data_IF_220328623435
#
_entry.id   IF_220328623435
#
_cell.length_a   1.000
_cell.length_b   1.000
_cell.length_c   1.000
_cell.angle_alpha   90.00
_cell.angle_beta   90.00
_cell.angle_gamma   90.00
#
_symmetry.space_group_name_H-M   'P 1'
#
loop_
_entity.id
_entity.type
_entity.pdbx_description
1 polymer ?
#
# COMPACT_ATOMS: atom_id res chain seq x y z
N UNK A 1 -16.21 -16.54 6.28
CA UNK A 1 -15.27 -16.12 7.00
C UNK A 1 -15.05 -14.95 7.45
N UNK A 2 -14.34 -15.07 8.72
CA UNK A 2 -13.91 -13.77 9.45
C UNK A 2 -12.65 -13.28 9.61
N UNK A 3 -12.31 -11.75 9.13
CA UNK A 3 -11.08 -11.27 8.81
C UNK A 3 -11.06 -10.15 9.34
N UNK A 4 -10.39 -9.50 9.86
CA UNK A 4 -9.98 -8.45 10.66
C UNK A 4 -8.68 -8.06 9.89
N UNK A 5 -9.19 -6.92 8.97
CA UNK A 5 -7.70 -6.09 8.77
C UNK A 5 -7.35 -4.98 9.69
N UNK A 6 -5.87 -4.67 9.94
CA UNK A 6 -5.41 -3.25 10.42
C UNK A 6 -4.85 -2.49 9.45
N UNK A 7 -4.68 -1.04 9.82
CA UNK A 7 -4.46 -0.41 8.49
C UNK A 7 -3.95 1.03 9.22
N UNK A 8 -2.45 1.34 8.52
CA UNK A 8 -1.97 2.31 8.37
C UNK A 8 -1.89 3.22 7.32
N UNK A 9 -1.54 4.16 7.14
CA UNK A 9 -1.41 5.50 6.26
C UNK A 9 -0.95 6.66 6.66
N UNK A 10 0.28 7.15 5.95
CA UNK A 10 0.42 8.48 5.90
C UNK A 10 1.37 8.36 7.75
N UNK A 11 1.93 7.81 7.70
CA UNK A 11 3.17 8.05 8.69
C UNK A 11 3.96 8.85 8.76
N UNK A 12 4.27 9.17 7.57
CA UNK A 12 5.50 9.92 7.42
C UNK A 12 6.69 10.41 8.22
N UNK A 13 7.37 8.75 8.28
CA UNK A 13 8.43 8.99 9.32
C UNK A 13 8.12 9.73 10.57
N UNK A 14 7.03 9.34 11.03
CA UNK A 14 6.88 9.85 12.47
C UNK A 14 7.52 8.93 13.24
N UNK A 15 8.51 8.00 13.52
CA UNK A 15 8.86 7.00 13.84
C UNK A 15 8.75 6.34 15.56
N UNK A 16 7.81 7.41 16.55
CA UNK A 16 7.79 6.91 17.43
C UNK A 16 6.15 6.53 17.37
N UNK A 17 5.66 6.83 16.41
CA UNK A 17 4.23 6.40 16.50
C UNK A 17 4.05 5.11 15.83
N UNK A 18 5.39 4.43 14.98
CA UNK A 18 5.75 3.23 15.05
C UNK A 18 5.51 2.25 15.85
N UNK A 19 6.54 2.77 16.78
CA UNK A 19 6.91 1.64 18.22
C UNK A 19 5.11 1.34 18.97
N UNK A 20 4.38 2.40 18.93
CA UNK A 20 2.84 2.65 19.44
C UNK A 20 2.07 1.62 18.76
N UNK A 21 2.49 1.33 17.19
CA UNK A 21 1.90 0.68 16.15
C UNK A 21 1.59 -0.87 16.60
N UNK A 22 3.47 -0.93 16.79
CA UNK A 22 3.80 -2.33 17.20
C UNK A 22 3.24 -2.73 18.76
N UNK A 23 3.59 -1.80 19.94
CA UNK A 23 2.69 -2.36 21.20
C UNK A 23 1.53 -2.43 20.94
N UNK A 24 0.86 -1.81 19.81
CA UNK A 24 -0.99 -2.09 19.98
C UNK A 24 -0.88 -3.53 19.26
N UNK A 25 0.20 -3.57 18.20
CA UNK A 25 -0.40 -5.00 17.40
C UNK A 25 0.10 -6.23 17.77
N UNK A 26 1.16 -6.08 18.82
CA UNK A 26 1.58 -7.51 19.60
C UNK A 26 0.63 -7.40 20.92
N UNK A 27 -0.45 -6.41 21.23
CA UNK A 27 -1.24 -6.45 22.26
C UNK A 27 -2.62 -7.05 21.62
N UNK A 28 -2.94 -6.39 20.22
CA UNK A 28 -4.33 -6.61 19.85
C UNK A 28 -4.70 -8.25 18.83
N UNK A 29 -3.31 -8.17 18.17
CA UNK A 29 -3.29 -9.03 17.43
C UNK A 29 -3.71 -10.69 17.66
N UNK A 30 -2.96 -10.68 19.11
CA UNK A 30 -3.08 -12.29 19.82
C UNK A 30 -4.38 -12.19 20.20
N UNK A 31 -5.56 -11.85 20.81
CA UNK A 31 -6.27 -11.54 21.22
C UNK A 31 -7.93 -11.74 20.04
N UNK A 32 -7.28 -11.95 18.73
CA UNK A 32 -8.49 -12.01 17.94
C UNK A 32 -8.20 -13.93 17.73
N UNK A 33 -9.56 -14.75 17.59
CA UNK A 33 -9.77 -15.93 17.57
C UNK A 33 -9.74 -16.69 16.15
N UNK A 34 -9.73 -15.25 15.05
CA UNK A 34 -9.84 -15.49 13.93
C UNK A 34 -8.62 -14.94 13.18
N UNK A 35 -8.32 -15.43 11.83
CA UNK A 35 -7.82 -14.69 10.88
C UNK A 35 -7.21 -13.31 10.85
N UNK A 36 -6.24 -12.50 11.20
CA UNK A 36 -6.16 -10.70 10.89
C UNK A 36 -4.68 -10.77 9.91
N UNK A 37 -4.40 -9.08 9.18
CA UNK A 37 -3.60 -8.90 8.66
C UNK A 37 -3.21 -7.45 8.92
N UNK A 38 -2.24 -7.17 8.69
CA UNK A 38 -1.88 -5.76 9.07
C UNK A 38 -1.57 -5.04 7.64
N UNK A 39 -2.03 -4.09 7.29
CA UNK A 39 -1.85 -3.36 5.87
C UNK A 39 -1.11 -2.10 6.28
N UNK A 40 -0.41 -1.66 5.33
CA UNK A 40 0.04 0.22 4.94
C UNK A 40 -0.02 0.67 3.81
N UNK A 41 -0.42 1.48 3.24
CA UNK A 41 -0.90 2.75 2.48
C UNK A 41 -0.45 3.33 2.11
N UNK A 42 1.06 2.62 2.50
CA UNK A 42 1.85 4.35 1.93
C UNK A 42 2.50 4.86 2.47
N UNK A 43 3.63 5.96 2.21
CA UNK A 43 3.74 7.20 2.90
C UNK A 43 4.54 6.82 4.22
N UNK A 44 4.90 5.55 4.14
CA UNK A 44 5.93 5.11 5.30
C UNK A 44 7.06 5.74 5.63
N UNK A 45 7.71 6.18 4.37
CA UNK A 45 8.98 6.89 4.03
C UNK A 45 8.75 8.44 4.03
N UNK A 46 9.47 9.15 4.55
CA UNK A 46 9.56 10.80 4.42
C UNK A 46 11.11 11.12 4.74
N UNK A 47 11.80 11.32 3.39
CA UNK A 47 13.23 11.63 3.94
C UNK A 47 13.47 13.48 4.40
N UNK A 48 12.38 13.96 5.19
CA UNK A 48 12.39 14.71 5.82
C UNK A 48 12.47 14.43 7.44
N UNK A 49 12.17 13.77 7.70
CA UNK A 49 12.94 13.24 8.70
C UNK A 49 14.91 12.18 9.24
N UNK A 50 15.73 12.83 10.41
CA UNK A 50 17.11 12.85 9.62
C UNK A 50 17.17 11.18 10.04
N UNK A 51 16.65 10.68 10.65
CA UNK A 51 16.90 9.04 10.76
C UNK A 51 16.67 8.57 9.51
N UNK A 52 15.24 8.72 9.14
CA UNK A 52 14.79 8.44 7.62
C UNK A 52 15.67 8.56 6.30
N UNK A 53 16.06 9.77 6.63
CA UNK A 53 16.92 10.53 5.23
C UNK A 53 18.92 9.71 5.58
N UNK A 54 19.28 9.71 6.95
CA UNK A 54 20.47 9.30 6.97
C UNK A 54 20.21 7.19 6.96
N UNK A 55 19.08 6.96 6.51
CA UNK A 55 18.84 5.06 6.44
C UNK A 55 18.10 5.16 4.81
N UNK A 56 17.98 6.30 4.34
CA UNK A 56 16.76 6.11 3.31
C UNK A 56 15.87 4.93 3.27
N UNK A 57 15.37 5.35 4.41
CA UNK A 57 14.00 4.51 4.44
C UNK A 57 14.41 3.48 5.03
N UNK A 58 14.93 2.40 5.51
CA UNK A 58 15.40 1.62 5.65
C UNK A 58 15.01 1.26 7.06
N UNK A 59 15.37 1.53 7.95
CA UNK A 59 14.93 2.00 9.26
C UNK A 59 13.15 2.00 9.59
N UNK A 60 12.10 2.25 8.61
CA UNK A 60 11.31 2.85 8.05
C UNK A 60 10.55 1.22 7.91
N UNK A 61 10.89 0.91 6.78
CA UNK A 61 10.94 -0.94 6.62
C UNK A 61 11.43 -2.02 8.03
N UNK A 62 12.53 -1.58 8.39
CA UNK A 62 12.56 -2.58 10.31
C UNK A 62 11.36 -2.32 10.61
N UNK A 63 10.87 -0.81 11.13
CA UNK A 63 9.87 -0.87 11.86
C UNK A 63 8.72 -1.51 11.53
N UNK A 64 8.33 -1.47 10.06
CA UNK A 64 7.04 -2.09 9.48
C UNK A 64 7.23 -3.92 9.70
N UNK A 65 8.36 -4.60 9.89
CA UNK A 65 8.92 -6.08 9.58
C UNK A 65 8.92 -6.26 11.33
N UNK A 66 9.02 -5.59 12.35
CA UNK A 66 8.97 -5.25 13.53
C UNK A 66 7.15 -5.57 14.03
N UNK A 67 6.44 -4.52 13.57
CA UNK A 67 4.80 -4.22 13.56
C UNK A 67 4.20 -5.35 12.87
N UNK A 68 5.02 -6.27 12.76
CA UNK A 68 4.63 -7.26 11.85
C UNK A 68 3.14 -7.20 10.18
N UNK A 69 3.69 -5.74 9.76
CA UNK A 69 2.80 -5.73 8.76
C UNK A 69 2.91 -6.80 7.75
N UNK A 70 2.08 -6.91 7.03
CA UNK A 70 1.66 -8.12 6.52
C UNK A 70 1.62 -8.09 4.53
N UNK A 71 0.92 -6.70 4.14
CA UNK A 71 0.78 -6.62 2.80
C UNK A 71 1.33 -4.47 3.06
N UNK A 72 2.21 -3.95 2.50
CA UNK A 72 2.16 -2.31 2.13
C UNK A 72 1.70 -2.41 0.97
N UNK A 73 1.23 -0.96 0.51
CA UNK A 73 1.86 -0.28 -0.95
C UNK A 73 3.35 0.67 -0.84
N UNK A 74 3.38 1.69 -1.51
CA UNK A 74 4.12 3.00 -1.95
C UNK A 74 3.20 4.16 -1.78
N UNK A 75 3.80 5.17 -1.13
CA UNK A 75 2.97 6.48 -1.27
C UNK A 75 3.31 7.67 -2.37
N UNK A 76 3.26 8.72 -2.36
CA UNK A 76 3.83 9.37 -3.12
C UNK A 76 5.24 9.92 -2.88
N UNK A 77 5.53 9.93 -1.71
CA UNK A 77 6.73 9.95 -0.94
C UNK A 77 8.17 9.33 -1.35
N UNK A 78 7.80 7.70 -1.57
CA UNK A 78 8.55 6.90 -1.43
C UNK A 78 9.00 6.84 -3.36
N UNK A 79 7.89 7.34 -4.04
CA UNK A 79 8.15 7.98 -5.29
C UNK A 79 8.86 9.14 -5.84
N UNK A 80 8.41 10.10 -5.30
CA UNK A 80 8.86 11.28 -5.48
C UNK A 80 10.16 12.08 -4.72
N UNK A 81 10.87 11.10 -3.90
CA UNK A 81 11.83 11.88 -2.60
C UNK A 81 13.31 10.76 -2.85
N UNK A 82 12.56 9.41 -2.70
CA UNK A 82 14.03 8.74 -2.64
C UNK A 82 14.62 8.46 -4.45
N UNK A 83 15.86 8.38 -4.19
CA UNK A 83 16.30 7.95 -5.69
C UNK A 83 15.91 6.77 -6.38
N UNK A 84 16.36 6.84 -7.55
CA UNK A 84 15.83 5.24 -8.62
C UNK A 84 16.70 4.36 -7.80
N UNK A 85 17.49 4.72 -7.67
CA UNK A 85 18.40 3.12 -7.22
C UNK A 85 18.86 2.84 -5.46
N UNK A 86 18.10 3.88 -4.80
CA UNK A 86 17.97 3.75 -3.30
C UNK A 86 16.18 3.54 -3.04
N UNK A 87 15.46 3.77 -4.40
CA UNK A 87 13.80 2.72 -4.60
C UNK A 87 13.95 1.67 -4.64
N UNK A 88 14.67 1.08 -5.55
CA UNK A 88 14.90 -0.28 -5.65
C UNK A 88 15.13 -0.93 -4.93
N UNK A 89 16.44 -0.45 -3.75
CA UNK A 89 16.93 -1.31 -2.85
C UNK A 89 16.05 -0.80 -1.59
N UNK A 90 15.39 0.18 -1.64
CA UNK A 90 14.32 0.45 -0.40
C UNK A 90 13.90 -0.99 0.99
N UNK A 91 13.02 -1.56 -0.16
CA UNK A 91 12.23 -3.16 0.37
C UNK A 91 13.18 -4.34 0.53
N UNK A 92 14.73 -4.62 0.42
CA UNK A 92 15.47 -5.78 -0.03
C UNK A 92 15.40 -6.22 1.70
N UNK A 93 14.83 -5.89 2.57
CA UNK A 93 15.18 -6.59 3.79
C UNK A 93 13.52 -6.62 4.70
N UNK A 94 12.84 -6.31 3.25
CA UNK A 94 11.39 -6.21 4.01
C UNK A 94 10.68 -7.99 4.00
N UNK A 95 9.60 -8.18 5.05
CA UNK A 95 8.96 -9.29 5.42
C UNK A 95 7.32 -8.96 5.50
N UNK A 96 7.21 -8.20 4.42
CA UNK A 96 6.18 -8.26 4.17
C UNK A 96 5.97 -7.73 2.26
N UNK A 97 4.60 -8.18 1.86
CA UNK A 97 4.51 -8.20 0.16
C UNK A 97 4.47 -6.49 0.59
N UNK A 98 5.17 -6.10 -1.05
CA UNK A 98 4.62 -4.70 -1.35
C UNK A 98 4.34 -4.46 -2.53
N UNK A 99 2.68 -4.04 -2.58
CA UNK A 99 2.08 -4.08 -3.99
C UNK A 99 1.88 -2.69 -4.95
N UNK A 100 2.52 -2.40 -5.82
CA UNK A 100 2.58 -1.11 -6.53
C UNK A 100 1.95 -1.04 -8.02
N UNK A 101 0.85 -1.24 -8.81
CA UNK A 101 0.55 -1.77 -10.03
C UNK A 101 1.27 -0.56 -11.29
N UNK A 102 1.50 1.07 -10.94
CA UNK A 102 0.99 2.13 -11.57
C UNK A 102 2.36 3.06 -11.52
N UNK A 103 3.85 1.90 -11.22
CA UNK A 103 5.06 2.97 -11.01
C UNK A 103 5.92 2.03 -11.76
N UNK A 104 6.48 2.07 -12.68
CA UNK A 104 7.59 1.24 -13.46
C UNK A 104 8.56 2.26 -13.67
N UNK A 105 9.51 1.49 -14.61
CA UNK A 105 11.50 1.83 -15.17
C UNK A 105 10.56 2.97 -16.86
N UNK A 106 11.51 3.10 -17.17
CA UNK A 106 11.76 3.07 -18.64
C UNK A 106 11.35 1.92 -19.29
N UNK A 107 12.25 0.71 -18.75
CA UNK A 107 11.90 -0.56 -19.43
C UNK A 107 10.37 -1.76 -18.74
N UNK A 108 9.69 -0.56 -18.32
CA UNK A 108 8.33 -1.13 -18.29
C UNK A 108 8.52 -2.14 -16.77
N UNK A 109 9.61 -2.01 -16.10
CA UNK A 109 9.98 -2.74 -14.80
C UNK A 109 9.31 -2.49 -13.52
N UNK A 110 9.00 -3.44 -12.47
CA UNK A 110 8.10 -2.48 -11.32
C UNK A 110 9.58 -2.04 -10.72
N UNK A 111 9.89 -1.52 -9.55
CA UNK A 111 10.58 -1.29 -8.61
C UNK A 111 11.27 -2.58 -7.97
N UNK A 112 12.93 -3.16 -7.56
CA UNK A 112 12.70 -4.08 -7.20
C UNK A 112 11.95 -4.55 -5.50
N UNK A 113 11.73 -5.61 -5.72
CA UNK A 113 10.68 -5.95 -4.75
C UNK A 113 9.29 -5.46 -4.32
N UNK A 114 8.39 -5.09 -5.44
CA UNK A 114 7.63 -4.48 -5.61
C UNK A 114 6.82 -5.29 -6.48
N UNK A 115 5.58 -6.21 -5.86
CA UNK A 115 4.73 -6.72 -7.26
C UNK A 115 3.53 -5.61 -7.84
N UNK A 116 2.82 -6.23 -8.71
CA UNK A 116 1.77 -5.74 -9.25
C UNK A 116 0.53 -5.46 -8.41
N UNK A 117 0.54 -6.61 -8.09
CA UNK A 117 -0.36 -7.38 -7.44
C UNK A 117 0.05 -8.13 -6.54
N UNK A 118 -1.02 -8.79 -5.56
CA UNK A 118 -0.76 -10.05 -4.33
C UNK A 118 -2.06 -10.76 -3.84
N UNK A 119 -2.09 -12.05 -4.28
CA UNK A 119 -2.67 -12.99 -3.81
C UNK A 119 -2.40 -13.70 -2.42
N UNK A 120 -3.42 -13.67 -1.45
CA UNK A 120 -3.49 -14.35 -0.43
C UNK A 120 -4.79 -15.36 0.02
N UNK A 121 -4.19 -16.23 0.21
CA UNK A 121 -5.11 -17.62 0.38
C UNK A 121 -5.03 -17.84 2.09
N UNK A 122 -6.43 -17.46 2.49
CA UNK A 122 -6.55 -17.20 4.10
C UNK A 122 -7.96 -18.48 4.22
N UNK A 123 -7.80 -19.74 4.47
CA UNK A 123 -8.82 -20.36 5.18
C UNK A 123 -9.12 -20.88 3.49
N UNK A 124 -8.82 -21.28 2.44
CA UNK A 124 -9.09 -21.26 1.38
C UNK A 124 -9.92 -20.29 0.78
N UNK A 125 -9.81 -18.85 1.18
CA UNK A 125 -10.39 -17.65 1.04
C UNK A 125 -9.01 -17.18 0.10
N UNK A 126 -9.21 -17.17 -1.28
CA UNK A 126 -8.04 -16.01 -2.16
C UNK A 126 -8.55 -14.67 -2.09
N UNK A 127 -7.67 -14.09 -1.50
CA UNK A 127 -8.11 -12.07 -1.30
C UNK A 127 -7.12 -11.87 -2.26
N UNK A 128 -7.20 -10.89 -3.36
CA UNK A 128 -6.50 -10.21 -4.19
C UNK A 128 -6.04 -9.03 -3.82
N UNK A 129 -4.63 -8.19 -3.36
CA UNK A 129 -4.58 -7.07 -3.17
C UNK A 129 -3.71 -6.57 -4.49
N UNK A 130 -4.66 -5.09 -4.91
CA UNK A 130 -4.11 -4.44 -5.85
C UNK A 130 -3.75 -3.24 -5.68
N UNK A 131 -2.86 -2.33 -6.12
CA UNK A 131 -2.86 -0.95 -5.33
C UNK A 131 -1.89 0.40 -6.05
N UNK A 132 -2.26 1.35 -6.05
CA UNK A 132 -2.00 2.28 -6.56
C UNK A 132 -1.48 3.63 -5.77
N UNK A 133 -0.54 4.67 -6.70
CA UNK A 133 -0.49 5.69 -5.55
C UNK A 133 -0.37 7.07 -6.95
N UNK A 134 -0.83 8.18 -6.36
CA UNK A 134 -1.01 9.10 -6.87
C UNK A 134 -0.11 10.10 -8.04
N UNK A 135 -0.36 9.66 -9.25
CA UNK A 135 0.37 10.30 -10.51
C UNK A 135 0.94 11.55 -10.79
N UNK A 136 1.96 12.18 -9.37
CA UNK A 136 2.53 13.31 -9.81
C UNK A 136 3.42 12.94 -10.68
N UNK A 137 3.47 12.89 -11.96
CA UNK A 137 4.46 12.46 -13.24
C UNK A 137 5.66 13.51 -13.38
N UNK A 138 5.65 14.75 -13.23
CA UNK A 138 6.91 15.46 -13.05
C UNK A 138 7.91 15.01 -12.36
N UNK A 139 7.75 14.89 -11.02
CA UNK A 139 8.32 14.01 -10.19
C UNK A 139 8.62 13.03 -10.01
N UNK A 140 7.99 12.22 -10.46
CA UNK A 140 8.41 10.85 -10.88
C UNK A 140 9.62 10.87 -11.86
N UNK A 141 9.56 11.57 -12.92
CA UNK A 141 10.21 11.29 -14.01
C UNK A 141 11.55 12.01 -13.85
N UNK A 142 11.35 12.89 -12.65
CA UNK A 142 12.49 13.43 -12.34
C UNK A 142 13.38 12.48 -11.13
N UNK A 143 13.08 11.31 -11.43
CA UNK A 143 13.64 10.37 -10.73
C UNK A 143 14.01 8.99 -11.34
N UNK A 144 13.46 9.21 -12.77
CA UNK A 144 13.41 7.47 -13.94
C UNK A 144 12.45 7.32 -13.63
N UNK A 145 11.59 7.23 -13.30
CA UNK A 145 10.06 6.40 -12.99
C UNK A 145 8.91 7.13 -13.73
N UNK A 146 8.29 6.18 -14.13
CA UNK A 146 7.20 6.14 -15.16
C UNK A 146 5.75 6.18 -13.82
N UNK A 147 4.69 7.09 -13.63
CA UNK A 147 3.57 6.63 -12.77
C UNK A 147 2.54 6.81 -14.26
N UNK A 148 1.88 5.57 -14.12
CA UNK A 148 0.52 5.75 -15.25
C UNK A 148 -0.14 5.88 -14.36
N UNK A 149 -1.86 5.96 -15.38
CA UNK A 149 -3.15 6.24 -14.69
C UNK A 149 -3.10 5.10 -13.66
N UNK A 150 -3.33 5.31 -12.43
CA UNK A 150 -4.09 4.57 -11.60
C UNK A 150 -5.27 3.79 -11.95
N UNK A 151 -6.42 4.49 -12.35
CA UNK A 151 -7.26 3.50 -12.81
C UNK A 151 -7.28 2.86 -13.88
N UNK A 152 -6.69 2.84 -14.81
CA UNK A 152 -6.81 1.86 -16.03
C UNK A 152 -5.35 0.61 -15.70
N UNK A 153 -3.87 0.95 -14.23
CA UNK A 153 -3.23 0.24 -13.96
C UNK A 153 -4.08 -0.88 -12.96
N UNK A 154 -5.08 0.01 -12.43
CA UNK A 154 -5.95 -1.21 -11.30
C UNK A 154 -6.76 -1.74 -12.50
N UNK A 155 -7.34 -1.25 -13.41
CA UNK A 155 -8.48 -2.21 -14.44
C UNK A 155 -7.41 -3.66 -14.88
N UNK A 156 -6.19 -3.45 -15.40
CA UNK A 156 -5.60 -4.20 -15.84
C UNK A 156 -5.08 -5.75 -15.17
N UNK A 157 -4.70 -4.69 -14.06
CA UNK A 157 -4.55 -6.01 -12.93
C UNK A 157 -5.50 -7.01 -12.24
N UNK A 158 -6.58 -6.33 -12.33
CA UNK A 158 -7.98 -6.88 -11.90
C UNK A 158 -8.29 -8.04 -12.95
N UNK A 159 -8.27 -7.34 -14.30
CA UNK A 159 -8.50 -8.33 -15.56
C UNK A 159 -7.49 -9.48 -15.98
N UNK A 160 -5.77 -9.24 -15.19
CA UNK A 160 -4.74 -10.26 -15.94
C UNK A 160 -5.05 -11.34 -14.33
N UNK A 161 -5.75 -11.22 -12.93
CA UNK A 161 -6.04 -11.89 -12.01
C UNK A 161 -7.80 -12.69 -11.91
N UNK A 162 -8.20 -11.99 -13.01
CA UNK A 162 -9.58 -12.48 -13.17
C UNK A 162 -9.96 -14.20 -13.27
N UNK A 163 -11.20 -14.43 -11.93
CA UNK A 163 -11.21 -15.99 -12.01
C UNK A 163 -10.07 -16.51 -11.22
N UNK A 164 -9.09 -15.68 -10.53
CA UNK A 164 -7.86 -16.65 -9.81
C UNK A 164 -8.23 -15.74 -8.21
N UNK A 165 -8.95 -15.11 -7.77
CA UNK A 165 -9.67 -14.86 -6.41
C UNK A 165 -11.06 -14.54 -6.33
N UNK A 166 -11.17 -14.59 -4.71
CA UNK A 166 -12.54 -14.67 -4.27
C UNK A 166 -13.44 -12.95 -3.93
N UNK A 167 -11.88 -12.55 -3.28
CA UNK A 167 -12.57 -11.20 -2.75
C UNK A 167 -10.99 -9.92 -3.77
N UNK A 168 -11.57 -8.92 -3.70
CA UNK A 168 -10.73 -8.10 -4.03
C UNK A 168 -10.43 -6.74 -3.20
N UNK A 169 -9.52 -6.48 -2.81
CA UNK A 169 -9.17 -5.42 -2.04
C UNK A 169 -7.84 -4.27 -2.43
N UNK A 170 -8.31 -2.73 -2.78
CA UNK A 170 -7.60 -1.64 -3.38
C UNK A 170 -7.08 -1.04 -2.43
N UNK A 171 -5.73 -1.24 -2.00
CA UNK A 171 -4.29 0.09 -1.66
C UNK A 171 -4.88 1.34 -2.36
N UNK A 172 -5.23 2.00 -1.69
CA UNK A 172 -5.14 3.69 -2.64
C UNK A 172 -4.50 4.27 -2.05
N UNK A 173 -3.32 4.67 -2.97
CA UNK A 173 -2.35 5.97 -2.08
C UNK A 173 -2.66 7.26 -2.91
N UNK A 174 -3.88 7.50 -3.46
CA UNK A 174 -4.37 8.35 -4.65
C UNK A 174 -5.57 9.24 -4.27
N UNK A 175 -5.97 9.58 -2.90
CA UNK A 175 -7.12 10.04 -2.22
C UNK A 175 -8.12 9.84 -2.29
N UNK A 176 -9.25 10.48 -1.91
CA UNK A 176 -10.61 10.08 -1.14
C UNK A 176 -11.70 10.30 -2.62
N UNK A 177 -11.37 11.47 -3.06
CA UNK A 177 -12.05 11.77 -4.49
C UNK A 177 -11.53 10.54 -5.46
N UNK A 178 -10.39 9.98 -5.45
CA UNK A 178 -9.88 9.15 -6.50
C UNK A 178 -10.69 7.68 -6.15
N UNK A 179 -10.86 7.25 -4.98
CA UNK A 179 -11.52 6.52 -4.15
C UNK A 179 -12.69 6.12 -4.70
N UNK A 180 -13.79 7.42 -4.23
CA UNK A 180 -14.71 7.55 -4.79
C UNK A 180 -15.32 7.42 -6.48
N UNK A 181 -14.20 7.36 -7.22
CA UNK A 181 -14.41 7.64 -8.29
C UNK A 181 -14.18 5.73 -8.71
N UNK A 182 -13.14 5.04 -8.17
CA UNK A 182 -12.88 3.79 -8.41
C UNK A 182 -14.19 2.82 -7.72
N UNK A 183 -15.24 3.40 -6.63
CA UNK A 183 -16.57 2.17 -6.50
C UNK A 183 -17.18 3.13 -7.55
N UNK A 184 -17.24 3.70 -8.18
CA UNK A 184 -18.65 4.07 -9.46
C UNK A 184 -18.02 3.20 -10.65
N UNK A 185 -16.10 3.17 -11.14
CA UNK A 185 -15.62 2.73 -12.17
C UNK A 185 -15.81 1.21 -12.07
N UNK A 186 -15.23 0.54 -10.80
CA UNK A 186 -15.04 -0.69 -10.75
C UNK A 186 -16.06 -1.09 -9.47
N UNK A 187 -16.96 -1.80 -9.56
CA UNK A 187 -17.77 -2.24 -8.96
C UNK A 187 -17.62 -3.70 -8.00
N UNK A 188 -16.80 -4.51 -8.98
CA UNK A 188 -15.96 -5.86 -8.42
C UNK A 188 -14.68 -5.15 -7.57
N UNK A 189 -14.83 -4.18 -6.78
CA UNK A 189 -13.91 -3.97 -5.99
C UNK A 189 -14.94 -4.32 -4.26
N UNK A 190 -14.48 -5.23 -3.62
CA UNK A 190 -15.13 -5.25 -2.30
C UNK A 190 -14.66 -4.65 -0.82
N UNK A 191 -13.49 -3.75 -1.07
CA UNK A 191 -13.12 -2.99 0.10
C UNK A 191 -12.02 -2.06 -0.68
N UNK A 192 -12.08 -1.04 -0.53
CA UNK A 192 -10.67 0.32 -0.30
C UNK A 192 -10.48 0.60 0.68
N UNK A 193 -9.30 0.75 0.77
CA UNK A 193 -8.63 1.35 1.69
C UNK A 193 -7.36 2.36 1.41
N UNK A 194 -8.44 3.73 1.68
CA UNK A 194 -7.55 4.86 0.70
C UNK A 194 -6.58 5.74 2.05
N UNK A 195 -6.00 6.55 1.20
CA UNK A 195 -4.61 7.08 2.07
C UNK A 195 -4.71 8.42 1.47
N UNK A 196 -3.66 9.21 1.25
CA UNK A 196 -2.92 10.52 0.88
C UNK A 196 -3.28 11.81 1.12
N UNK A 197 -4.64 11.79 1.80
CA UNK A 197 -5.37 13.02 1.93
C UNK A 197 -5.68 13.41 3.16
N UNK A 198 -4.72 12.43 4.16
CA UNK A 198 -5.07 12.34 5.38
C UNK A 198 -6.40 12.54 6.34
N UNK A 199 -7.66 12.06 5.60
CA UNK A 199 -9.09 12.30 6.02
C UNK A 199 -8.82 11.23 7.02
N UNK A 200 -9.72 12.01 7.99
CA UNK A 200 -10.01 11.00 9.26
C UNK A 200 -11.38 10.95 9.17
N UNK A 201 -11.77 9.12 8.97
CA UNK A 201 -13.55 8.75 8.93
C UNK A 201 -13.04 8.44 10.06
N UNK A 202 -14.58 8.86 10.79
CA UNK A 202 -15.17 8.19 11.99
C UNK A 202 -16.09 7.13 11.77
N UNK A 203 -16.50 6.61 11.04
CA UNK A 203 -16.93 5.14 10.26
C UNK A 203 -16.68 4.79 9.03
N UNK A 204 -16.40 3.36 8.76
CA UNK A 204 -16.73 2.66 7.48
C UNK A 204 -17.19 3.51 6.74
N UNK A 205 -16.89 4.34 5.52
CA UNK A 205 -17.59 4.85 4.33
C UNK A 205 -18.16 3.93 3.31
N UNK A 206 -19.50 3.74 3.32
CA UNK A 206 -20.35 2.11 2.64
C UNK A 206 -20.74 3.45 1.65
N UNK A 207 -20.08 2.86 0.10
CA UNK A 207 -20.68 3.42 -1.13
C UNK A 207 -21.26 2.10 -1.48
N UNK A 208 -22.58 2.85 -1.69
CA UNK A 208 -23.29 1.67 -2.06
C UNK A 208 -23.60 2.16 -3.94
N UNK A 209 -23.05 1.17 -4.65
CA UNK A 209 -23.14 1.00 -6.21
C UNK A 209 -24.49 0.50 -6.59
N UNK A 210 -25.31 1.40 -7.52
CA UNK A 210 -26.35 1.06 -7.98
C UNK A 210 -26.87 0.54 -9.21
#
# INVERSE_FOLDING_TARGET
MRLTIYHTNDIHSHLHEYERIKAYMAEQRPRLNHPSLYVDLGDHVDLSAPITEATLGKKNVALLNEAKCDVATIGNNEGMTISHEALNHLYDEAKFIVTCSNVIDESGHLPNNIVSSYIKDIDGVKILFVAATAPFTPFYRALDWIVTDPLDSIKEEIEHQRGKFDVLIVLSHCGIFFDETLCQELPEIDVIFGSHTHHYLNMVKLIMVY
#
